data_IF_977972587222
#
_entry.id   IF_977972587222
#
_cell.length_a   1.000
_cell.length_b   1.000
_cell.length_c   1.000
_cell.angle_alpha   90.00
_cell.angle_beta   90.00
_cell.angle_gamma   90.00
#
_symmetry.space_group_name_H-M   'P 1'
#
loop_
_entity.id
_entity.type
_entity.pdbx_description
1 polymer ?
#
# COMPACT_ATOMS: atom_id res chain seq x y z
N UNK A 1 15.69 1.00 -7.48
CA UNK A 1 14.90 0.90 -6.59
C UNK A 1 14.77 0.43 -5.61
N UNK A 2 14.28 1.05 -4.32
CA UNK A 2 14.00 0.07 -2.94
C UNK A 2 12.83 -0.74 -3.26
N UNK A 3 12.43 -1.91 -2.93
CA UNK A 3 11.43 -3.09 -3.14
C UNK A 3 11.42 -3.33 -1.55
N UNK A 4 9.89 -3.61 -1.51
CA UNK A 4 9.41 -4.24 0.41
C UNK A 4 10.51 -5.31 0.37
N UNK A 5 11.02 -5.05 1.66
CA UNK A 5 11.65 -6.67 2.16
C UNK A 5 10.26 -7.95 2.66
N UNK A 6 10.75 -9.21 2.88
CA UNK A 6 9.72 -9.95 3.43
C UNK A 6 8.90 -9.20 4.20
N UNK A 7 9.29 -8.84 5.65
CA UNK A 7 8.82 -8.47 6.45
C UNK A 7 7.85 -7.34 6.74
N UNK A 8 7.85 -6.24 5.48
CA UNK A 8 7.05 -5.22 4.87
C UNK A 8 6.11 -5.95 4.21
N UNK A 9 6.37 -6.84 3.17
CA UNK A 9 5.70 -7.56 2.31
C UNK A 9 4.13 -8.57 3.59
N UNK A 10 4.45 -9.24 4.51
CA UNK A 10 4.53 -9.77 5.59
C UNK A 10 3.33 -8.26 6.31
N UNK A 11 3.63 -7.60 6.73
CA UNK A 11 3.05 -5.92 7.45
C UNK A 11 1.86 -5.88 6.56
N UNK A 12 2.33 -5.20 5.37
CA UNK A 12 1.33 -4.77 4.08
C UNK A 12 0.36 -5.43 3.89
N UNK A 13 0.77 -7.09 3.81
CA UNK A 13 -0.71 -8.33 3.80
C UNK A 13 -1.72 -8.34 4.96
N UNK A 14 -1.06 -8.13 6.03
CA UNK A 14 -1.88 -8.32 7.27
C UNK A 14 -2.62 -7.10 7.05
N UNK A 15 -2.05 -5.83 7.01
CA UNK A 15 -2.91 -4.73 6.94
C UNK A 15 -4.38 -4.83 6.06
N UNK A 16 -3.87 -5.43 4.80
CA UNK A 16 -5.04 -5.99 3.52
C UNK A 16 -5.78 -6.66 4.11
N UNK A 17 -5.49 -7.59 4.42
CA UNK A 17 -6.70 -8.70 4.76
C UNK A 17 -7.30 -8.81 5.94
N UNK A 18 -6.87 -7.47 6.81
CA UNK A 18 -8.04 -7.23 7.89
C UNK A 18 -8.60 -6.06 7.72
N UNK A 19 -8.10 -5.15 6.34
CA UNK A 19 -9.17 -4.12 5.91
C UNK A 19 -10.10 -4.31 4.80
N UNK A 20 -11.46 -3.93 5.35
CA UNK A 20 -12.94 -4.08 4.34
C UNK A 20 -12.48 -3.36 2.89
N UNK A 21 -13.51 -4.38 2.37
CA UNK A 21 -13.14 -3.91 0.70
C UNK A 21 -13.43 -2.61 0.32
N UNK A 22 -12.41 -1.85 0.19
CA UNK A 22 -13.31 -0.06 -0.32
C UNK A 22 -11.72 0.52 -1.51
N UNK A 23 -11.81 1.33 -1.44
CA UNK A 23 -10.58 2.39 -2.07
C UNK A 23 -10.27 3.22 -1.34
N UNK A 24 -9.33 3.34 -0.38
CA UNK A 24 -8.48 3.44 0.67
C UNK A 24 -7.26 4.60 -0.51
N UNK A 25 -6.74 5.35 0.08
CA UNK A 25 -5.50 6.22 0.32
C UNK A 25 -4.15 5.77 0.85
N UNK A 26 -3.59 5.52 0.24
CA UNK A 26 -2.55 4.52 1.20
C UNK A 26 -2.11 4.73 2.86
N UNK A 27 -1.88 6.62 2.79
CA UNK A 27 -2.26 6.83 4.29
C UNK A 27 -3.00 6.35 5.28
N UNK A 28 -4.61 6.24 5.02
CA UNK A 28 -5.37 5.97 5.60
C UNK A 28 -5.84 4.16 5.46
N UNK A 29 -5.16 3.74 4.69
CA UNK A 29 -4.75 2.05 4.69
C UNK A 29 -4.30 1.81 5.60
N UNK A 30 -2.99 2.15 6.00
CA UNK A 30 -2.19 1.58 6.99
C UNK A 30 -2.43 2.58 8.78
N UNK A 31 -3.41 3.64 8.53
CA UNK A 31 -3.96 4.48 9.36
C UNK A 31 -2.85 5.04 10.68
N UNK A 32 -2.83 3.75 11.68
CA UNK A 32 -1.58 4.47 12.68
C UNK A 32 -0.72 3.83 12.36
N UNK A 33 -0.37 3.00 11.54
CA UNK A 33 0.77 2.47 11.31
C UNK A 33 1.99 3.16 10.07
N UNK A 34 0.71 4.15 9.34
CA UNK A 34 1.84 4.97 8.74
C UNK A 34 2.48 5.92 9.17
N UNK A 35 2.50 6.08 10.82
CA UNK A 35 2.94 7.45 11.32
C UNK A 35 4.38 5.92 11.30
N UNK A 36 5.14 4.77 11.06
CA UNK A 36 6.20 4.37 12.35
C UNK A 36 6.74 4.00 10.64
N UNK A 37 6.24 4.24 9.68
CA UNK A 37 6.98 4.40 8.16
C UNK A 37 8.25 5.89 8.33
N UNK A 38 9.72 5.26 8.36
CA UNK A 38 10.34 6.47 8.06
C UNK A 38 10.16 7.02 6.90
N UNK A 39 10.00 6.88 5.72
CA UNK A 39 10.31 7.63 4.33
C UNK A 39 8.58 7.32 3.62
N UNK A 40 7.66 7.65 3.24
CA UNK A 40 5.93 7.66 2.94
C UNK A 40 6.64 7.17 1.53
N UNK A 41 6.91 8.65 0.95
CA UNK A 41 7.55 8.82 -0.44
C UNK A 41 8.48 7.13 -1.00
N UNK A 42 9.42 7.21 -0.33
CA UNK A 42 10.05 5.63 -0.41
C UNK A 42 9.22 4.19 -0.53
N UNK A 43 8.54 4.15 0.63
CA UNK A 43 7.90 3.25 0.98
C UNK A 43 6.60 3.25 0.13
N UNK A 44 5.66 4.48 -0.33
CA UNK A 44 4.87 4.29 -1.03
C UNK A 44 5.18 3.84 -2.85
N UNK A 45 6.49 4.02 -3.18
CA UNK A 45 6.78 4.11 -4.50
C UNK A 45 6.60 2.36 -4.35
N UNK A 46 7.44 1.67 -3.35
CA UNK A 46 8.12 0.33 -2.78
C UNK A 46 6.92 -0.53 -3.26
N UNK A 47 5.52 0.19 -2.41
CA UNK A 47 4.49 -0.35 -2.35
C UNK A 47 3.87 -0.41 -3.29
N UNK A 48 4.02 0.59 -4.22
CA UNK A 48 3.06 0.40 -5.18
C UNK A 48 3.56 -0.61 -6.40
N UNK A 49 4.90 -0.59 -6.35
CA UNK A 49 5.54 -2.16 -7.17
C UNK A 49 5.46 -2.94 -6.87
N UNK A 50 5.43 -3.45 -5.07
CA UNK A 50 4.51 -4.32 -4.76
C UNK A 50 3.50 -4.91 -5.45
N UNK A 51 2.42 -3.89 -5.19
CA UNK A 51 1.08 -4.48 -5.67
C UNK A 51 1.17 -5.03 -7.04
N UNK A 52 1.70 -3.61 -8.15
CA UNK A 52 2.10 -4.22 -9.82
C UNK A 52 2.52 -5.55 -10.06
N UNK A 53 3.10 -5.73 -9.24
CA UNK A 53 4.31 -6.99 -9.37
C UNK A 53 3.45 -8.01 -9.08
N UNK A 54 2.27 -8.23 -8.19
CA UNK A 54 1.29 -9.05 -7.66
C UNK A 54 2.19 -10.00 -6.17
N UNK A 55 2.80 -8.92 -5.73
CA UNK A 55 3.59 -9.85 -4.55
C UNK A 55 2.57 -9.45 -3.10
N UNK A 56 1.85 -8.70 -3.46
CA UNK A 56 0.15 -8.76 -2.56
C UNK A 56 -0.74 -9.00 -3.13
N UNK A 57 -1.83 -9.53 -2.37
CA UNK A 57 -3.37 -10.18 -2.87
C UNK A 57 -4.19 -9.45 -2.55
N UNK A 58 -5.55 -9.29 -2.67
CA UNK A 58 -6.86 -8.98 -2.37
C UNK A 58 -6.68 -7.30 -2.37
N UNK A 59 -5.71 -6.91 -3.09
CA UNK A 59 -5.22 -5.50 -3.38
C UNK A 59 -4.64 -4.99 -4.93
N UNK A 60 -5.11 -3.76 -5.68
CA UNK A 60 -5.17 -3.60 -6.44
C UNK A 60 -5.09 -1.74 -6.52
N UNK A 61 -3.77 -1.48 -7.60
CA UNK A 61 -3.93 0.18 -7.58
C UNK A 61 -4.77 0.75 -8.23
N UNK A 62 -5.04 1.67 -7.48
CA UNK A 62 -6.53 2.70 -8.40
C UNK A 62 -5.96 3.89 -8.43
N UNK A 63 -5.49 4.21 -9.63
CA UNK A 63 -5.90 5.85 -10.52
C UNK A 63 -6.90 6.71 -10.60
N UNK A 64 -6.76 7.57 -9.44
CA UNK A 64 -7.68 8.75 -9.30
C UNK A 64 -7.11 10.01 -9.82
N UNK A 65 -7.90 10.25 -10.68
CA UNK A 65 -7.29 11.66 -11.77
C UNK A 65 -7.10 12.93 -10.59
N UNK A 66 -6.12 12.80 -9.38
CA UNK A 66 -6.18 13.66 -8.14
C UNK A 66 -4.81 13.92 -8.14
N UNK A 67 -4.31 15.04 -8.03
CA UNK A 67 -2.72 15.62 -7.90
C UNK A 67 -2.21 14.49 -6.16
N UNK A 68 -1.05 13.61 -6.69
CA UNK A 68 0.43 13.13 -5.77
C UNK A 68 -0.68 12.25 -4.97
N UNK A 69 -2.15 11.82 -5.11
CA UNK A 69 -1.93 10.84 -4.06
C UNK A 69 -2.43 9.16 -4.72
N UNK A 70 -1.41 8.31 -4.01
CA UNK A 70 -1.94 6.94 -4.57
C UNK A 70 -3.22 6.52 -3.43
N UNK A 71 -4.05 5.72 -4.55
CA UNK A 71 -5.40 5.01 -4.09
C UNK A 71 -4.81 3.67 -4.65
N UNK A 72 -5.42 2.85 -3.09
CA UNK A 72 -5.26 1.26 -3.51
C UNK A 72 -6.82 0.49 -3.04
N UNK A 73 -7.26 -0.15 -3.86
CA UNK A 73 -8.56 -0.80 -4.05
C UNK A 73 -8.64 -2.12 -3.43
N UNK A 74 -8.84 -2.41 -2.38
CA UNK A 74 -8.84 -3.69 -1.32
C UNK A 74 -10.30 -4.60 -1.53
N UNK A 75 -10.27 -5.73 -2.20
CA UNK A 75 -11.50 -6.70 -2.80
C UNK A 75 -11.00 -8.09 -2.25
#
# INVERSE_FOLDING_TARGET
MRELNQQEIDMAQSVIDRTEPDIYELNKLYSQEWASIESHTTFGKAFKQAVTNGLLRNIRWHTLETDNHNFYEVF
#
